data_IF_167478348235
#
_entry.id   IF_167478348235
#
_cell.length_a   1.000
_cell.length_b   1.000
_cell.length_c   1.000
_cell.angle_alpha   90.00
_cell.angle_beta   90.00
_cell.angle_gamma   90.00
#
_symmetry.space_group_name_H-M   'P 1'
#
loop_
_entity.id
_entity.type
_entity.pdbx_description
1 polymer ?
#
# COMPACT_ATOMS: atom_id res chain seq x y z
N UNK A 1 -16.16 -17.50 2.87
CA UNK A 1 -14.76 -16.77 3.00
C UNK A 1 -16.10 -15.51 3.28
N UNK A 2 -15.18 -14.99 4.51
CA UNK A 2 -15.57 -13.43 4.79
C UNK A 2 -14.75 -12.44 4.17
N UNK A 3 -15.21 -11.89 2.91
CA UNK A 3 -14.11 -10.86 2.53
C UNK A 3 -14.62 -9.44 3.61
N UNK A 4 -13.56 -8.94 3.38
CA UNK A 4 -13.88 -7.17 4.54
C UNK A 4 -13.08 -6.45 3.16
N UNK A 5 -14.28 -5.46 3.17
CA UNK A 5 -13.77 -5.09 1.90
C UNK A 5 -13.85 -3.03 2.33
N UNK A 6 -12.92 -2.43 2.42
CA UNK A 6 -12.64 -0.99 2.77
C UNK A 6 -12.69 -0.63 1.46
N UNK A 7 -13.34 0.54 1.10
CA UNK A 7 -13.64 1.47 0.16
C UNK A 7 -13.71 3.11 0.72
N UNK A 8 -14.03 3.90 0.00
CA UNK A 8 -13.99 5.43 0.19
C UNK A 8 -14.58 5.83 1.24
N UNK A 9 -16.15 5.30 0.94
CA UNK A 9 -17.14 5.26 1.89
C UNK A 9 -17.33 5.00 3.37
N UNK A 10 -16.65 3.79 3.93
CA UNK A 10 -16.42 3.23 4.69
C UNK A 10 -16.28 1.72 4.62
N UNK A 11 -16.32 0.64 5.63
CA UNK A 11 -15.95 -0.63 5.59
C UNK A 11 -17.20 -1.46 5.81
N UNK A 12 -16.97 -2.98 5.09
CA UNK A 12 -18.40 -3.85 5.51
C UNK A 12 -18.01 -5.17 5.11
N UNK A 13 -18.46 -6.36 5.91
CA UNK A 13 -17.70 -7.66 5.97
C UNK A 13 -19.05 -8.40 4.96
N UNK A 14 -18.89 -9.23 3.88
CA UNK A 14 -19.61 -9.61 3.43
C UNK A 14 -18.86 -11.01 3.19
N UNK A 15 -20.43 -12.30 3.05
CA UNK A 15 -19.63 -13.72 2.61
C UNK A 15 -20.22 -13.64 1.43
N UNK A 16 -19.51 -13.79 0.16
CA UNK A 16 -19.60 -13.21 -1.04
C UNK A 16 -19.12 -14.42 -1.47
N UNK A 17 -19.85 -15.36 -2.87
CA UNK A 17 -19.20 -15.96 -3.98
C UNK A 17 -18.57 -15.33 -5.06
N UNK A 18 -17.91 -16.27 -5.76
CA UNK A 18 -16.91 -15.66 -6.91
C UNK A 18 -18.18 -14.96 -7.67
N UNK A 19 -19.21 -15.08 -8.04
CA UNK A 19 -20.27 -14.35 -8.87
C UNK A 19 -20.83 -12.78 -8.74
N UNK A 20 -20.24 -12.60 -7.43
CA UNK A 20 -20.75 -11.79 -6.47
C UNK A 20 -20.51 -10.50 -6.55
N UNK A 21 -19.00 -10.72 -6.30
CA UNK A 21 -18.05 -10.03 -5.48
C UNK A 21 -18.03 -8.23 -6.35
N UNK A 22 -18.10 -8.30 -7.56
CA UNK A 22 -18.27 -7.02 -7.94
C UNK A 22 -19.57 -6.07 -7.65
N UNK A 23 -20.97 -6.76 -7.80
CA UNK A 23 -21.69 -6.88 -7.32
C UNK A 23 -22.02 -6.32 -5.94
N UNK A 24 -21.86 -6.88 -5.04
CA UNK A 24 -20.93 -6.45 -3.40
C UNK A 24 -20.34 -5.61 -3.30
N UNK A 25 -19.20 -5.37 -4.25
CA UNK A 25 -18.52 -3.98 -4.22
C UNK A 25 -19.34 -2.49 -4.36
N UNK A 26 -20.09 -3.02 -5.96
CA UNK A 26 -21.18 -2.37 -5.73
C UNK A 26 -22.46 -1.24 -4.75
N UNK A 27 -23.10 -2.46 -4.35
CA UNK A 27 -24.03 -2.28 -3.65
C UNK A 27 -23.67 -1.23 -2.05
N UNK A 28 -21.99 -2.03 -1.85
CA UNK A 28 -21.14 -1.38 -0.61
C UNK A 28 -21.14 0.11 -0.77
N UNK A 29 -20.83 0.14 -1.76
CA UNK A 29 -20.49 1.93 -2.37
C UNK A 29 -21.61 2.55 -2.64
N UNK A 30 -22.91 1.72 -2.90
CA UNK A 30 -24.21 2.41 -2.82
C UNK A 30 -23.98 2.81 -4.59
N UNK A 31 -23.63 1.87 -5.30
CA UNK A 31 -23.42 2.17 -6.89
C UNK A 31 -24.34 1.01 -7.61
N UNK A 32 -24.02 1.41 -9.06
CA UNK A 32 -24.36 -0.24 -9.96
C UNK A 32 -22.85 -1.06 -9.93
N UNK A 33 -23.26 -1.86 -10.45
CA UNK A 33 -22.02 -3.04 -10.99
C UNK A 33 -21.62 -2.20 -12.56
N UNK A 34 -22.19 -1.73 -13.00
CA UNK A 34 -21.90 -0.94 -14.07
C UNK A 34 -21.16 0.25 -13.94
N UNK A 35 -21.19 1.14 -12.68
CA UNK A 35 -20.79 2.11 -12.25
C UNK A 35 -19.09 1.86 -11.52
N UNK A 36 -19.10 0.86 -11.14
CA UNK A 36 -17.86 0.06 -10.29
C UNK A 36 -17.01 0.07 -11.65
N UNK A 37 -17.46 -0.68 -12.91
CA UNK A 37 -16.81 -0.95 -13.57
C UNK A 37 -16.24 0.15 -14.38
N UNK A 38 -16.79 1.29 -14.33
CA UNK A 38 -16.53 2.51 -15.51
C UNK A 38 -15.58 3.02 -14.92
N UNK A 39 -15.62 3.58 -13.62
CA UNK A 39 -14.82 4.16 -12.63
C UNK A 39 -13.68 3.22 -12.00
N UNK A 40 -13.84 1.35 -12.48
CA UNK A 40 -12.46 0.92 -12.24
C UNK A 40 -11.51 1.46 -10.73
N UNK A 41 -13.00 0.83 -10.03
CA UNK A 41 -12.72 1.17 -8.02
C UNK A 41 -11.84 -0.05 -7.76
N UNK A 42 -10.81 0.83 -6.88
CA UNK A 42 -10.21 0.64 -5.99
C UNK A 42 -10.31 -0.12 -4.80
N UNK A 43 -10.22 -1.83 -4.69
CA UNK A 43 -10.46 -2.71 -3.60
C UNK A 43 -9.07 -3.16 -2.85
N UNK A 44 -9.46 -2.61 -1.49
CA UNK A 44 -8.05 -3.32 -0.42
C UNK A 44 -8.97 -4.83 -0.02
N UNK A 45 -7.71 -5.98 0.03
CA UNK A 45 -8.72 -6.87 0.31
C UNK A 45 -7.82 -7.69 1.58
N UNK A 46 -8.47 -8.40 2.12
CA UNK A 46 -7.92 -8.87 3.54
C UNK A 46 -7.28 -7.72 4.51
N UNK A 47 -8.10 -6.58 4.47
CA UNK A 47 -7.40 -5.63 5.60
C UNK A 47 -7.10 -6.43 6.96
N UNK A 48 -7.88 -7.13 7.76
CA UNK A 48 -7.62 -7.65 8.65
C UNK A 48 -6.91 -9.07 8.86
N UNK A 49 -6.27 -9.29 7.59
CA UNK A 49 -5.64 -11.21 7.54
C UNK A 49 -4.81 -10.63 6.69
N UNK A 50 -3.54 -11.73 6.45
CA UNK A 50 -2.70 -11.68 5.97
C UNK A 50 -2.77 -12.80 4.50
N UNK A 51 -3.13 -12.41 3.65
CA UNK A 51 -3.38 -13.10 2.38
C UNK A 51 -1.97 -14.56 2.37
N UNK A 52 -1.04 -13.78 2.57
CA UNK A 52 0.37 -14.50 2.32
C UNK A 52 0.68 -15.49 4.00
N UNK A 53 -0.28 -15.31 4.69
CA UNK A 53 0.55 -15.98 6.15
C UNK A 53 0.47 -17.58 5.57
N UNK A 54 1.65 -18.18 6.09
CA UNK A 54 2.17 -19.85 5.96
C UNK A 54 1.44 -20.48 6.83
N UNK A 55 -0.09 -20.71 6.90
CA UNK A 55 -0.56 -21.79 7.56
C UNK A 55 -1.43 -22.70 6.54
N UNK A 56 -1.51 -23.93 6.79
CA UNK A 56 -1.72 -25.16 6.34
C UNK A 56 -3.59 -25.02 6.14
N UNK A 57 -4.01 -24.41 7.06
CA UNK A 57 -5.98 -24.23 6.72
C UNK A 57 -5.73 -22.69 5.86
N UNK A 58 -4.97 -22.01 5.18
CA UNK A 58 -5.47 -21.14 4.45
C UNK A 58 -5.25 -21.53 3.22
N UNK A 59 -4.07 -22.33 3.05
CA UNK A 59 -3.93 -22.97 1.47
C UNK A 59 -5.00 -22.79 0.42
N UNK A 60 -6.50 -23.56 0.95
CA UNK A 60 -7.37 -23.75 -0.04
C UNK A 60 -8.13 -22.63 0.21
N UNK A 61 -8.22 -21.63 1.08
CA UNK A 61 -8.55 -20.29 0.83
C UNK A 61 -8.19 -19.53 0.03
N UNK A 62 -6.54 -19.50 0.46
CA UNK A 62 -6.25 -18.79 -0.27
C UNK A 62 -5.95 -18.57 -2.14
N UNK A 63 -6.16 -20.05 -2.39
CA UNK A 63 -6.08 -20.78 -3.54
C UNK A 63 -7.91 -20.53 -4.44
N UNK A 64 -8.14 -20.30 -3.75
CA UNK A 64 -10.35 -19.90 -4.04
C UNK A 64 -10.04 -18.11 -4.13
N UNK A 65 -9.38 -17.82 -3.54
CA UNK A 65 -9.40 -15.84 -3.35
C UNK A 65 -8.66 -15.26 -4.40
N UNK A 66 -7.45 -15.92 -4.68
CA UNK A 66 -6.51 -15.87 -5.70
C UNK A 66 -7.49 -15.76 -7.21
N UNK A 67 -8.13 -17.45 -7.19
CA UNK A 67 -8.71 -17.36 -8.35
C UNK A 67 -9.72 -16.45 -8.67
N UNK A 68 -10.57 -16.20 -8.05
CA UNK A 68 -11.85 -15.07 -7.76
C UNK A 68 -11.22 -13.62 -7.96
N UNK A 69 -9.70 -13.18 -7.22
CA UNK A 69 -9.53 -11.88 -8.10
C UNK A 69 -9.08 -11.73 -9.24
N UNK A 70 -8.52 -13.07 -9.77
CA UNK A 70 -8.02 -12.66 -11.16
C UNK A 70 -8.64 -12.42 -11.94
N UNK A 71 -10.30 -13.10 -11.70
CA UNK A 71 -11.44 -12.56 -12.32
C UNK A 71 -12.00 -10.94 -12.22
N UNK A 72 -11.61 -10.60 -11.15
CA UNK A 72 -12.31 -9.08 -11.07
C UNK A 72 -11.67 -8.24 -11.83
N UNK A 73 -11.48 -8.43 -13.09
CA UNK A 73 -10.73 -7.50 -13.86
C UNK A 73 -11.21 -5.94 -14.49
N UNK A 74 -12.44 -5.74 -13.60
CA UNK A 74 -13.36 -4.56 -13.46
C UNK A 74 -12.82 -3.51 -12.28
N UNK A 75 -11.74 -3.96 -11.34
CA UNK A 75 -11.09 -3.72 -10.25
C UNK A 75 -9.44 -3.03 -10.49
N UNK A 76 -8.85 -2.26 -9.29
CA UNK A 76 -7.78 -2.21 -8.85
C UNK A 76 -7.67 -3.31 -7.63
N UNK A 77 -7.22 -4.45 -7.66
CA UNK A 77 -7.15 -4.89 -6.08
C UNK A 77 -6.01 -4.60 -5.56
N UNK A 78 -6.37 -4.56 -4.03
CA UNK A 78 -5.30 -4.35 -3.59
C UNK A 78 -4.21 -5.16 -2.44
N UNK A 79 -3.47 -5.92 -2.68
CA UNK A 79 -3.03 -7.41 -1.78
C UNK A 79 -1.97 -6.18 -0.87
N UNK A 80 -2.26 -6.61 0.37
CA UNK A 80 -1.02 -6.09 1.47
C UNK A 80 -1.28 -7.04 2.33
N UNK A 81 0.66 -7.42 2.39
CA UNK A 81 1.19 -8.49 2.92
C UNK A 81 2.48 -7.84 3.97
N UNK A 82 2.71 -8.32 5.20
CA UNK A 82 4.14 -8.54 5.97
C UNK A 82 4.68 -9.37 5.57
N UNK A 83 4.67 -10.44 4.88
CA UNK A 83 5.25 -11.90 4.45
C UNK A 83 5.66 -11.76 2.66
N UNK A 84 6.41 -10.58 2.04
CA UNK A 84 6.27 -10.76 1.14
C UNK A 84 7.25 -11.87 0.50
N UNK A 85 8.34 -11.61 0.77
CA UNK A 85 9.03 -12.86 0.30
C UNK A 85 8.08 -14.62 0.30
N UNK A 86 6.85 -14.83 0.62
CA UNK A 86 6.20 -15.82 0.55
C UNK A 86 4.99 -15.85 -0.62
N UNK A 87 5.02 -14.31 -1.28
CA UNK A 87 4.13 -13.95 -2.63
C UNK A 87 4.20 -14.91 -3.76
N UNK A 88 5.72 -15.12 -3.72
CA UNK A 88 6.31 -15.68 -4.92
C UNK A 88 5.76 -17.28 -4.95
N UNK A 89 5.82 -17.98 -3.98
CA UNK A 89 5.51 -19.58 -3.66
C UNK A 89 3.87 -19.62 -3.42
N UNK A 90 3.23 -18.33 -3.36
CA UNK A 90 2.28 -18.67 -2.75
C UNK A 90 0.91 -18.39 -3.67
N UNK A 91 1.24 -17.48 -4.98
CA UNK A 91 0.70 -16.67 -5.97
C UNK A 91 0.52 -18.34 -7.04
N UNK A 92 -0.22 -18.77 -7.81
CA UNK A 92 -0.59 -19.76 -9.02
C UNK A 92 0.50 -19.34 -9.72
N UNK A 93 1.22 -20.27 -10.44
CA UNK A 93 2.46 -19.86 -11.02
C UNK A 93 2.20 -19.52 -12.38
N UNK A 94 1.41 -19.64 -13.30
CA UNK A 94 0.78 -18.80 -14.28
C UNK A 94 0.91 -16.76 -13.98
N UNK A 95 0.60 -16.53 -12.82
CA UNK A 95 0.94 -15.02 -11.99
C UNK A 95 2.23 -14.76 -12.34
N UNK A 96 3.83 -15.38 -12.13
CA UNK A 96 4.80 -15.16 -12.06
C UNK A 96 5.29 -15.24 -13.48
N UNK A 97 4.67 -15.76 -14.91
CA UNK A 97 4.58 -15.59 -16.03
C UNK A 97 4.10 -13.73 -16.38
N UNK A 98 2.85 -14.36 -15.95
CA UNK A 98 1.66 -13.15 -16.37
C UNK A 98 0.97 -12.50 -15.63
N UNK A 99 1.21 -11.71 -14.98
CA UNK A 99 0.90 -11.26 -13.60
C UNK A 99 -0.88 -10.50 -13.92
N UNK A 100 -1.81 -10.36 -13.36
CA UNK A 100 -2.76 -10.18 -13.64
C UNK A 100 -2.39 -8.49 -13.60
N UNK A 101 -3.13 -7.58 -14.23
CA UNK A 101 -2.23 -6.26 -14.19
C UNK A 101 -3.28 -5.51 -13.52
N UNK A 102 -4.50 -5.70 -13.11
CA UNK A 102 -5.44 -5.08 -12.02
C UNK A 102 -5.28 -5.86 -10.60
N UNK A 103 -4.37 -6.60 -10.19
CA UNK A 103 -3.98 -7.09 -9.28
C UNK A 103 -2.68 -6.61 -8.64
N UNK A 104 -2.46 -5.44 -7.70
CA UNK A 104 -1.10 -4.83 -7.06
C UNK A 104 -1.01 -5.65 -5.80
N UNK A 105 0.20 -5.52 -5.69
CA UNK A 105 0.84 -5.90 -4.26
C UNK A 105 1.86 -4.96 -3.75
N UNK A 106 1.14 -4.86 -2.79
CA UNK A 106 1.96 -4.40 -0.92
C UNK A 106 3.03 -4.94 -0.56
N UNK A 107 3.85 -4.25 0.32
CA UNK A 107 4.02 -4.77 1.87
C UNK A 107 4.31 -3.57 2.41
N UNK A 108 3.90 -3.85 3.83
CA UNK A 108 3.37 -3.41 5.26
C UNK A 108 5.16 -2.83 5.38
N UNK A 109 5.70 -1.72 5.87
CA UNK A 109 7.07 -0.99 5.97
C UNK A 109 6.42 0.42 7.31
N UNK A 110 6.61 -0.25 8.62
CA UNK A 110 6.19 0.18 9.49
C UNK A 110 7.79 0.80 10.29
N UNK A 111 8.54 0.73 10.20
CA UNK A 111 10.41 1.26 10.29
C UNK A 111 11.53 0.95 9.22
N UNK A 112 12.50 1.38 9.13
CA UNK A 112 13.52 0.87 8.38
C UNK A 112 14.22 0.01 8.07
N UNK A 113 13.99 -1.55 9.39
CA UNK A 113 14.35 -2.41 9.69
C UNK A 113 13.13 -3.34 8.39
N UNK A 114 12.08 -3.03 8.68
CA UNK A 114 11.23 -3.64 8.10
C UNK A 114 11.23 -3.16 6.20
N UNK A 115 11.58 -1.92 5.99
CA UNK A 115 11.76 -1.64 4.49
C UNK A 115 12.84 -2.59 4.15
N UNK A 116 13.88 -2.47 5.05
CA UNK A 116 15.44 -3.13 4.23
C UNK A 116 15.18 -4.79 4.28
N UNK A 117 14.31 -5.59 5.23
CA UNK A 117 14.15 -6.81 5.25
C UNK A 117 12.58 -6.60 4.25
N UNK A 118 11.81 -6.24 3.68
CA UNK A 118 10.19 -6.50 3.01
C UNK A 118 10.40 -6.55 1.08
N UNK A 119 10.97 -4.75 1.26
CA UNK A 119 10.94 -4.33 0.06
C UNK A 119 11.74 -4.99 -1.22
N UNK A 120 12.68 -5.19 -0.90
CA UNK A 120 13.52 -6.57 -1.71
C UNK A 120 13.01 -7.47 -2.55
N UNK A 121 11.89 -8.18 -0.98
CA UNK A 121 11.31 -9.30 -1.69
C UNK A 121 10.58 -8.71 -2.43
N UNK A 122 9.61 -7.88 -1.96
CA UNK A 122 8.50 -7.30 -2.77
C UNK A 122 8.88 -6.96 -4.20
N UNK A 123 9.74 -6.25 -4.32
CA UNK A 123 11.08 -6.01 -5.89
C UNK A 123 10.96 -7.41 -6.65
N UNK A 124 11.06 -8.32 -6.25
CA UNK A 124 11.20 -9.61 -6.86
C UNK A 124 9.12 -10.15 -7.55
N UNK A 125 8.36 -9.48 -7.80
CA UNK A 125 7.31 -10.22 -7.81
C UNK A 125 6.87 -9.18 -9.13
N UNK A 126 6.42 -9.65 -9.85
CA UNK A 126 6.35 -9.45 -11.64
C UNK A 126 4.86 -8.75 -11.65
N UNK A 127 4.35 -8.19 -10.80
CA UNK A 127 3.17 -7.18 -10.66
C UNK A 127 3.51 -5.59 -11.32
N UNK A 128 2.28 -5.23 -11.41
CA UNK A 128 1.94 -4.04 -12.54
C UNK A 128 2.38 -3.04 -11.67
N UNK A 129 1.45 -3.03 -9.96
CA UNK A 129 1.86 -2.25 -9.39
C UNK A 129 2.16 -2.77 -8.03
N UNK A 130 3.44 -2.39 -7.42
CA UNK A 130 3.79 -2.62 -6.27
C UNK A 130 3.77 -1.63 -5.30
N UNK A 131 3.10 -1.84 -3.74
CA UNK A 131 3.19 -0.23 -3.39
C UNK A 131 3.80 -0.60 -1.82
N UNK A 132 4.20 0.32 -0.84
CA UNK A 132 4.55 0.28 0.33
C UNK A 132 3.30 0.92 1.00
N UNK A 133 2.84 0.45 1.84
CA UNK A 133 2.14 1.04 3.17
C UNK A 133 3.29 1.50 4.40
N UNK A 134 3.37 3.02 4.68
CA UNK A 134 3.64 2.97 5.68
C UNK A 134 2.66 3.29 6.46
N UNK A 135 2.29 2.51 6.69
CA UNK A 135 1.23 2.72 8.45
C UNK A 135 1.31 1.09 8.81
N UNK A 136 0.84 1.30 10.32
CA UNK A 136 1.68 2.18 11.01
C UNK A 136 2.96 2.57 10.79
N UNK A 137 3.30 4.18 10.54
CA UNK A 137 4.58 4.71 10.43
C UNK A 137 5.46 4.71 12.23
N UNK A 138 6.81 4.20 12.44
CA UNK A 138 6.49 3.62 13.92
C UNK A 138 8.04 4.57 13.84
N UNK A 139 8.95 5.51 12.95
CA UNK A 139 10.09 5.73 13.11
C UNK A 139 10.37 6.30 11.62
N UNK A 140 11.57 7.34 11.63
CA UNK A 140 12.08 7.80 9.82
C UNK A 140 12.27 6.38 9.50
N UNK A 141 11.89 6.03 7.82
CA UNK A 141 12.12 5.45 6.98
C UNK A 141 13.17 6.43 5.40
N UNK A 142 14.22 5.36 5.15
CA UNK A 142 14.74 6.28 4.13
C UNK A 142 14.18 5.37 2.70
N UNK A 143 13.51 5.50 1.93
CA UNK A 143 13.27 4.79 0.14
C UNK A 143 13.70 5.17 -0.56
N UNK A 144 14.80 5.83 -0.70
CA UNK A 144 15.96 6.02 -1.92
C UNK A 144 16.09 5.39 -2.66
N UNK A 145 16.83 3.80 -2.08
CA UNK A 145 16.96 2.72 -2.49
C UNK A 145 16.15 2.04 -3.03
N UNK A 146 15.05 2.10 -2.71
CA UNK A 146 13.52 1.39 -3.55
C UNK A 146 12.48 1.78 -4.05
N UNK A 147 12.56 3.29 -4.36
CA UNK A 147 11.83 4.24 -5.28
C UNK A 147 12.79 4.01 -7.03
N UNK A 148 12.00 4.48 -7.97
CA UNK A 148 12.32 4.27 -9.12
C UNK A 148 13.03 5.39 -9.42
N UNK A 149 14.64 5.21 -10.14
CA UNK A 149 15.35 6.43 -10.53
C UNK A 149 15.06 7.33 -11.52
N UNK A 150 14.63 8.75 -11.09
CA UNK A 150 14.74 9.62 -12.55
C UNK A 150 16.47 10.17 -12.63
N UNK A 151 16.60 9.93 -13.42
CA UNK A 151 17.66 10.08 -14.23
C UNK A 151 17.87 11.43 -14.37
N UNK A 152 18.27 12.57 -13.13
CA UNK A 152 18.38 13.54 -13.80
C UNK A 152 20.40 13.53 -13.82
N UNK A 153 20.40 13.38 -14.79
CA UNK A 153 21.96 14.14 -15.89
C UNK A 153 22.71 12.45 -15.08
N UNK A 154 22.25 11.55 -15.58
CA UNK A 154 22.97 10.25 -15.66
C UNK A 154 23.97 9.39 -15.02
N UNK A 155 24.07 10.32 -13.85
CA UNK A 155 24.80 9.30 -12.64
C UNK A 155 23.78 9.82 -11.14
N UNK A 156 24.07 8.44 -10.83
CA UNK A 156 23.63 8.64 -9.10
C UNK A 156 24.86 8.46 -8.13
N UNK A 157 24.45 9.93 -7.26
CA UNK A 157 25.79 10.24 -6.43
C UNK A 157 24.73 9.26 -4.82
N UNK A 158 25.30 8.58 -4.22
CA UNK A 158 25.32 8.74 -2.30
C UNK A 158 25.22 10.14 -2.04
N UNK A 159 24.84 10.84 -1.01
CA UNK A 159 24.81 12.05 -0.28
C UNK A 159 26.49 12.16 0.52
N UNK A 160 27.63 10.79 0.18
CA UNK A 160 28.84 11.15 0.48
C UNK A 160 29.63 11.37 -1.01
N UNK A 161 28.74 11.20 -1.78
CA UNK A 161 29.51 11.71 -3.24
C UNK A 161 29.90 9.78 -4.12
N UNK A 162 29.43 9.04 -3.65
CA UNK A 162 29.52 7.85 -4.59
C UNK A 162 28.57 7.44 -5.40
N UNK A 163 29.27 6.94 -6.31
CA UNK A 163 28.27 6.41 -7.45
C UNK A 163 27.95 4.71 -6.95
N UNK A 164 26.08 5.09 -7.29
CA UNK A 164 25.46 3.94 -6.49
C UNK A 164 24.76 3.06 -7.87
N UNK A 165 25.49 1.85 -8.18
CA UNK A 165 24.99 1.15 -9.20
C UNK A 165 23.88 -0.01 -8.21
N UNK A 166 22.36 -0.33 -8.82
CA UNK A 166 21.71 -0.76 -8.24
C UNK A 166 21.80 -2.49 -8.84
N UNK A 167 22.20 -3.30 -8.21
CA UNK A 167 21.83 -4.75 -8.96
C UNK A 167 20.44 -4.59 -9.82
N UNK A 168 20.58 -4.93 -10.95
CA UNK A 168 19.28 -5.20 -11.81
C UNK A 168 18.57 -6.16 -11.46
N UNK A 169 17.66 -6.18 -10.54
CA UNK A 169 16.71 -6.69 -10.21
C UNK A 169 15.41 -6.55 -10.95
N UNK A 170 15.13 -6.80 -11.99
CA UNK A 170 13.50 -6.69 -12.97
C UNK A 170 13.94 -5.40 -13.37
N UNK A 171 14.94 -4.94 -14.03
CA UNK A 171 14.68 -3.54 -14.62
C UNK A 171 14.71 -2.50 -13.76
N UNK A 172 14.66 -1.24 -13.60
CA UNK A 172 15.08 -0.28 -12.74
C UNK A 172 13.62 0.13 -12.28
N UNK A 173 12.43 -0.97 -11.73
CA UNK A 173 11.26 -0.05 -11.11
C UNK A 173 11.67 -0.70 -9.76
N UNK A 174 11.82 0.64 -9.55
CA UNK A 174 11.34 0.95 -7.53
C UNK A 174 9.66 0.31 -7.05
N UNK A 175 9.57 0.66 -6.37
CA UNK A 175 8.36 0.92 -5.55
C UNK A 175 7.62 1.97 -6.34
N UNK A 176 6.14 1.68 -7.30
CA UNK A 176 4.75 2.00 -7.65
C UNK A 176 4.10 3.28 -7.12
N UNK A 177 4.02 2.66 -5.56
CA UNK A 177 3.21 3.72 -5.14
C UNK A 177 3.40 4.15 -3.36
N UNK A 178 3.58 4.49 -2.90
CA UNK A 178 3.57 5.48 -1.31
C UNK A 178 2.33 5.59 -0.42
N UNK A 179 1.96 4.61 0.64
CA UNK A 179 0.98 5.07 1.43
C UNK A 179 1.42 5.21 2.57
N UNK A 180 1.32 6.74 3.36
CA UNK A 180 2.09 7.16 4.60
C UNK A 180 0.39 7.54 5.82
N UNK A 181 0.81 7.00 6.75
CA UNK A 181 -0.06 7.30 7.98
C UNK A 181 0.06 6.41 9.06
N UNK A 182 -0.25 7.27 10.35
CA UNK A 182 -0.18 7.10 11.52
C UNK A 182 -1.09 5.75 11.72
N UNK A 183 -1.44 5.65 13.14
CA UNK A 183 -1.70 4.34 13.90
C UNK A 183 -2.87 4.77 14.36
N UNK A 184 -4.01 4.08 14.19
CA UNK A 184 -5.42 4.43 14.83
C UNK A 184 -5.99 3.54 15.79
N UNK A 185 -6.60 4.36 16.48
CA UNK A 185 -7.12 3.09 17.38
C UNK A 185 -6.61 3.28 19.29
N UNK A 186 -7.36 2.99 20.33
CA UNK A 186 -6.61 2.88 21.55
C UNK A 186 -5.24 2.69 21.77
N UNK A 187 -4.64 3.72 22.57
CA UNK A 187 -3.18 3.05 22.75
C UNK A 187 -2.20 3.51 21.14
N UNK A 188 -2.84 3.85 20.31
CA UNK A 188 -1.75 4.46 19.17
C UNK A 188 -0.20 4.60 19.91
N UNK A 189 0.70 4.53 19.06
CA UNK A 189 2.16 4.76 19.14
C UNK A 189 2.46 5.89 18.40
N UNK A 190 3.22 6.56 18.71
CA UNK A 190 3.32 8.43 18.43
C UNK A 190 3.78 8.19 16.85
N UNK A 191 3.30 8.86 16.09
CA UNK A 191 3.42 9.38 14.84
C UNK A 191 4.35 11.08 14.44
N UNK A 192 5.44 10.50 14.09
CA UNK A 192 6.04 12.44 14.02
C UNK A 192 5.94 12.28 12.76
N UNK A 193 4.97 13.74 12.42
CA UNK A 193 4.93 14.12 11.44
C UNK A 193 6.12 14.31 10.13
N UNK A 194 7.41 14.82 10.69
CA UNK A 194 8.84 15.00 10.15
C UNK A 194 8.77 13.58 9.37
N UNK A 195 8.30 12.51 10.04
CA UNK A 195 8.55 11.13 8.66
C UNK A 195 7.97 10.87 7.76
N UNK A 196 6.58 11.76 8.03
CA UNK A 196 5.95 11.87 6.95
C UNK A 196 5.94 12.52 6.25
N UNK A 197 6.37 13.83 6.17
CA UNK A 197 7.24 14.83 5.56
C UNK A 197 8.53 14.13 4.87
N UNK A 198 9.22 13.09 5.02
CA UNK A 198 10.04 12.99 4.36
C UNK A 198 10.01 12.07 3.58
N UNK A 199 8.84 10.89 3.57
CA UNK A 199 8.27 9.83 3.25
C UNK A 199 7.93 10.87 1.65
N UNK A 200 6.97 11.81 1.88
CA UNK A 200 6.38 12.66 0.68
C UNK A 200 7.37 13.27 0.00
N UNK A 201 8.38 13.96 0.42
CA UNK A 201 9.37 14.81 0.06
C UNK A 201 10.31 13.53 -1.32
N UNK A 202 11.05 12.32 -0.58
CA UNK A 202 11.58 11.12 -1.52
C UNK A 202 10.58 10.88 -2.61
N UNK A 203 9.06 10.77 -2.18
CA UNK A 203 8.42 10.06 -3.28
C UNK A 203 8.18 10.99 -4.45
N UNK A 204 8.23 12.53 -4.14
CA UNK A 204 8.44 13.41 -4.79
C UNK A 204 9.45 13.63 -5.62
N UNK A 205 10.84 13.74 -4.96
CA UNK A 205 11.87 13.64 -5.58
C UNK A 205 11.68 12.57 -7.03
N UNK A 206 11.54 11.61 -6.54
CA UNK A 206 11.46 10.02 -7.44
C UNK A 206 10.31 9.72 -8.35
N UNK A 207 9.60 10.82 -7.82
CA UNK A 207 8.35 11.20 -9.22
C UNK A 207 7.20 9.98 -8.83
N UNK A 208 6.92 9.51 -7.45
CA UNK A 208 6.63 8.33 -7.26
C UNK A 208 5.09 8.70 -6.63
N UNK A 209 3.44 8.86 -7.07
CA UNK A 209 2.57 9.22 -6.34
C UNK A 209 2.53 8.42 -4.69
N UNK A 210 2.34 9.59 -4.18
CA UNK A 210 1.87 8.77 -3.04
C UNK A 210 0.54 9.71 -1.89
N UNK A 211 0.49 8.85 -1.10
CA UNK A 211 -1.00 8.89 -0.41
C UNK A 211 -0.97 8.94 1.01
N UNK A 212 -1.05 9.92 1.42
CA UNK A 212 -1.37 10.77 2.84
C UNK A 212 -2.64 10.60 3.25
N UNK A 213 -2.97 9.27 4.08
CA UNK A 213 -4.11 8.58 4.73
C UNK A 213 -4.83 8.97 5.96
N UNK A 214 -4.22 9.49 6.91
CA UNK A 214 -3.97 9.72 8.10
C UNK A 214 -3.43 10.08 8.95
N UNK A 215 -3.33 10.82 9.82
CA UNK A 215 -2.43 11.59 10.96
C UNK A 215 -2.33 9.95 12.26
N UNK A 216 -3.42 9.89 12.27
CA UNK A 216 -4.10 8.54 13.74
C UNK A 216 -4.21 9.12 14.63
N UNK A 217 -4.00 8.31 15.59
CA UNK A 217 -4.49 9.08 16.95
C UNK A 217 -3.75 9.27 18.33
N UNK A 218 -2.47 9.59 17.67
CA UNK A 218 -1.24 10.02 18.44
C UNK A 218 -0.38 10.68 17.47
N UNK A 219 -1.19 11.64 16.75
CA UNK A 219 0.66 12.17 15.74
C UNK A 219 1.00 13.59 16.98
N UNK A 220 2.22 13.86 16.49
CA UNK A 220 3.08 14.06 17.19
C UNK A 220 4.06 15.40 16.42
N UNK A 221 4.66 16.27 16.47
CA UNK A 221 6.02 17.06 15.86
C UNK A 221 7.22 17.16 16.29
N UNK A 222 8.05 16.48 16.40
CA UNK A 222 9.17 16.09 17.58
C UNK A 222 9.04 15.71 18.73
N UNK A 223 9.22 16.20 19.62
CA UNK A 223 9.25 15.57 20.99
C UNK A 223 8.26 15.94 21.85
N UNK A 224 6.78 16.77 20.93
CA UNK A 224 5.69 17.23 21.46
C UNK A 224 4.57 16.94 20.75
N UNK A 225 3.24 17.16 21.35
CA UNK A 225 2.10 16.36 20.58
C UNK A 225 1.92 17.67 19.84
N UNK A 226 0.80 17.78 18.81
CA UNK A 226 0.13 18.77 18.22
C UNK A 226 -0.34 20.11 19.17
N UNK A 227 0.23 21.24 18.41
CA UNK A 227 -0.84 22.61 18.94
C UNK A 227 -1.82 22.88 18.50
N UNK A 228 -2.36 21.90 17.50
CA UNK A 228 -4.13 22.11 16.99
C UNK A 228 -4.40 20.70 17.27
N UNK A 229 -5.96 21.35 17.69
CA UNK A 229 -6.88 20.00 17.61
C UNK A 229 -7.27 18.99 16.08
N UNK A 230 -7.33 17.77 16.46
CA UNK A 230 -7.76 16.98 15.04
C UNK A 230 -9.08 16.55 15.78
N UNK A 231 -9.87 16.90 14.94
CA UNK A 231 -11.62 16.75 15.33
C UNK A 231 -11.94 15.22 14.28
N UNK A 232 -11.85 14.53 13.21
CA UNK A 232 -11.93 13.80 12.23
C UNK A 232 -11.09 12.74 13.15
N UNK A 233 -12.23 11.43 13.05
CA UNK A 233 -12.07 10.21 13.56
C UNK A 233 -10.55 9.94 12.63
N UNK A 234 -10.07 9.06 13.86
CA UNK A 234 -8.30 8.40 13.73
C UNK A 234 -7.43 9.92 12.98
N UNK A 235 -8.15 11.42 12.90
CA UNK A 235 -7.09 12.40 12.57
C UNK A 235 -6.95 12.21 10.42
N UNK A 236 -8.30 11.38 9.73
CA UNK A 236 -8.55 11.37 8.31
C UNK A 236 -9.18 12.50 7.91
N UNK A 237 -9.17 13.46 8.16
CA UNK A 237 -9.56 14.22 7.79
C UNK A 237 -8.70 15.62 6.93
N UNK A 238 -8.22 15.76 5.56
CA UNK A 238 -7.10 16.58 5.16
C UNK A 238 -6.87 17.67 5.66
N UNK A 239 -8.36 18.09 5.51
CA UNK A 239 -8.58 19.76 6.13
C UNK A 239 -8.28 20.20 7.53
N UNK A 240 -7.94 19.07 8.11
CA UNK A 240 -6.97 19.46 9.43
C UNK A 240 -5.61 19.04 9.59
N UNK A 241 -5.10 18.75 8.25
CA UNK A 241 -3.49 18.39 8.36
C UNK A 241 -2.76 19.36 8.05
N UNK A 242 -1.50 19.54 8.16
CA UNK A 242 -0.65 20.56 7.34
C UNK A 242 -0.78 20.63 5.65
N UNK A 243 -1.03 21.57 5.53
CA UNK A 243 -0.92 22.07 3.87
C UNK A 243 -0.26 21.47 3.05
N UNK A 244 1.07 20.94 3.55
CA UNK A 244 2.14 20.26 2.74
C UNK A 244 1.90 18.35 2.95
N UNK A 245 1.06 18.20 3.56
CA UNK A 245 0.91 16.81 4.06
C UNK A 245 -0.63 16.19 3.09
N UNK A 246 -1.23 17.23 2.59
CA UNK A 246 -2.67 17.19 2.29
C UNK A 246 -2.46 16.86 0.37
N UNK A 247 -1.41 15.45 0.66
CA UNK A 247 -1.54 15.02 -0.60
C UNK A 247 -1.94 13.22 -1.09
N UNK A 248 -2.77 13.50 -1.65
CA UNK A 248 -3.64 11.70 -2.18
C UNK A 248 -3.47 11.29 -3.64
N UNK A 249 -2.55 10.67 -3.94
CA UNK A 249 -2.13 10.47 -5.55
C UNK A 249 -2.36 8.78 -5.83
N UNK A 250 -2.26 8.58 -6.48
CA UNK A 250 -2.51 7.11 -6.89
C UNK A 250 -1.69 7.08 -8.41
N UNK A 251 -1.60 5.75 -8.73
CA UNK A 251 -0.29 5.13 -10.06
C UNK A 251 -1.68 5.52 -10.83
N UNK A 252 -1.07 5.94 -12.40
CA UNK A 252 -1.40 5.97 -13.38
C UNK A 252 -1.65 4.58 -14.29
#
# INVERSE_FOLDING_TARGET
MTLTLRYSGGSRSWLVGPADLVDAIAHAAGLTSRECVDDRRRVFVASLADVFEDHPDLVPWRAEALAILAQCTALDVQLLTKRPENVRRMVPASWLENWPQHVWIGCTVEDQRRADERIPELLKVPAAVRFLSCEPLLGPVNLKAFLPWVFRNGVHRNDDGTDFALPAVGGNRGADWVIVGGESGPGARPFDLSWGRSLVEQCREAGVPVFFKQLGDNPILGSGPLTWPTTAHHGADPKEWPADLRVQEFPR
#
